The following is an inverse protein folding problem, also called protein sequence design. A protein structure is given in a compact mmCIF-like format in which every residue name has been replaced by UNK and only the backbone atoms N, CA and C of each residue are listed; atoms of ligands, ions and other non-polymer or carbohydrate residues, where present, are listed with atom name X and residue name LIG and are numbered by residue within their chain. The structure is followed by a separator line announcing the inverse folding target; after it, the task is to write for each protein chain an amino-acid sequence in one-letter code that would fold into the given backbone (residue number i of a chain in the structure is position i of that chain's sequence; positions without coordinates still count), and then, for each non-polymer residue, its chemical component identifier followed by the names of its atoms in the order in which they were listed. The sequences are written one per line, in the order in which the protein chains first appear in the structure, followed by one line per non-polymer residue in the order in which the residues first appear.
data_IF_334622935034
#
_entry.id   IF_334622935034
#
_cell.length_a   1.000
_cell.length_b   1.000
_cell.length_c   1.000
_cell.angle_alpha   90.00
_cell.angle_beta   90.00
_cell.angle_gamma   90.00
#
_symmetry.space_group_name_H-M   'P 1'
#
loop_
_entity.id
_entity.type
_entity.pdbx_description
1 polymer ?
#
# COMPACT_ATOMS: atom_id res chain seq x y z
N UNK A 1 14.03 11.57 -17.44
CA UNK A 1 13.03 11.62 -17.81
C UNK A 1 12.29 12.53 -16.81
N UNK A 2 10.93 12.99 -17.05
CA UNK A 2 10.11 13.81 -15.73
C UNK A 2 8.96 13.01 -15.24
N UNK A 3 8.72 12.92 -14.25
CA UNK A 3 7.56 12.17 -13.73
C UNK A 3 6.87 13.46 -12.48
N UNK A 4 5.38 13.07 -12.43
CA UNK A 4 4.92 13.92 -11.57
C UNK A 4 3.84 13.35 -10.69
N UNK A 5 3.86 12.77 -9.25
CA UNK A 5 2.74 11.86 -8.73
C UNK A 5 2.13 13.11 -7.83
N UNK A 6 0.56 12.42 -7.85
CA UNK A 6 -0.26 13.56 -7.36
C UNK A 6 -1.76 13.02 -6.68
N UNK A 7 -1.46 13.12 -5.53
CA UNK A 7 -1.07 13.61 -4.26
C UNK A 7 0.24 12.66 -4.21
N UNK A 8 1.41 13.68 -4.15
CA UNK A 8 2.56 12.52 -3.27
C UNK A 8 2.65 12.10 -1.65
N UNK A 9 1.73 12.66 -0.98
CA UNK A 9 1.74 12.77 0.56
C UNK A 9 1.02 11.07 0.98
N UNK A 10 0.05 10.53 -0.01
CA UNK A 10 -0.75 9.50 -0.21
C UNK A 10 0.24 8.21 0.22
N UNK A 11 0.06 7.04 1.19
CA UNK A 11 0.74 6.09 1.33
C UNK A 11 1.28 5.56 -0.02
N UNK A 12 0.64 5.17 -0.90
CA UNK A 12 0.79 4.60 -2.29
C UNK A 12 1.54 5.82 -3.16
N UNK A 13 1.31 7.03 -2.99
CA UNK A 13 2.28 8.23 -3.49
C UNK A 13 3.24 8.40 -2.90
N UNK A 14 3.55 8.36 -1.96
CA UNK A 14 5.20 8.23 -0.96
C UNK A 14 5.95 6.93 -1.61
N UNK A 15 5.06 5.48 -1.50
CA UNK A 15 6.23 4.48 -2.35
C UNK A 15 5.95 4.37 -3.98
N UNK A 16 5.16 5.66 -4.58
CA UNK A 16 5.69 5.71 -5.53
C UNK A 16 6.91 6.79 -6.52
N UNK A 17 7.04 7.94 -5.58
CA UNK A 17 7.84 8.71 -5.41
C UNK A 17 9.36 7.97 -5.03
N UNK A 18 9.75 7.02 -3.74
CA UNK A 18 10.46 6.11 -3.80
C UNK A 18 11.15 5.03 -4.42
N UNK A 19 9.87 4.76 -5.37
CA UNK A 19 9.90 3.76 -6.31
C UNK A 19 10.92 4.36 -7.96
N UNK A 20 10.48 5.45 -8.36
CA UNK A 20 10.85 6.43 -9.33
C UNK A 20 11.91 6.90 -8.57
N UNK A 21 12.34 7.39 -7.52
CA UNK A 21 13.71 7.84 -7.02
C UNK A 21 14.77 6.90 -7.08
N UNK A 22 14.74 5.74 -6.56
CA UNK A 22 15.65 4.88 -7.13
C UNK A 22 15.34 3.66 -8.02
N UNK A 23 14.53 4.51 -9.49
CA UNK A 23 15.04 3.83 -10.55
C UNK A 23 16.35 4.22 -11.39
N UNK A 24 17.01 3.13 -12.55
CA UNK A 24 18.11 3.40 -12.53
C UNK A 24 18.16 4.60 -13.62
N UNK A 25 17.10 4.93 -14.17
CA UNK A 25 17.51 6.01 -15.41
C UNK A 25 17.00 7.44 -14.83
N UNK A 26 17.08 7.57 -13.15
CA UNK A 26 17.02 8.56 -12.52
C UNK A 26 16.56 9.70 -13.05
N UNK A 27 14.88 9.31 -12.81
CA UNK A 27 14.22 10.49 -13.50
C UNK A 27 14.31 11.74 -12.44
N UNK A 28 13.69 12.71 -12.77
CA UNK A 28 13.08 14.06 -12.05
C UNK A 28 11.45 13.62 -11.98
N UNK A 29 11.40 13.64 -10.58
CA UNK A 29 10.31 13.57 -9.70
C UNK A 29 10.13 14.43 -9.28
N UNK A 30 8.63 14.95 -9.01
CA UNK A 30 7.84 16.09 -8.77
C UNK A 30 7.01 15.39 -7.97
N UNK A 31 6.64 15.73 -6.79
CA UNK A 31 5.68 15.03 -5.62
C UNK A 31 5.05 16.44 -5.95
N UNK A 32 3.37 15.97 -5.93
CA UNK A 32 2.28 17.48 -5.77
C UNK A 32 1.83 17.35 -4.50
N UNK A 33 2.13 18.25 -3.41
CA UNK A 33 1.81 18.02 -1.73
C UNK A 33 0.35 19.36 -1.66
N UNK A 34 -0.48 18.98 -0.79
CA UNK A 34 -1.71 19.77 -0.30
C UNK A 34 -0.76 20.84 0.62
N UNK A 35 0.07 20.30 1.65
CA UNK A 35 0.66 20.67 2.77
C UNK A 35 2.15 20.30 2.97
N UNK A 36 3.41 20.79 2.19
CA UNK A 36 4.75 20.06 2.05
C UNK A 36 5.51 19.93 3.29
N UNK A 37 4.89 20.71 4.24
CA UNK A 37 5.12 20.03 5.99
C UNK A 37 4.92 18.14 5.82
N UNK A 38 4.52 17.96 4.97
CA UNK A 38 4.02 16.22 4.72
C UNK A 38 5.09 15.53 3.63
N UNK A 39 6.20 16.53 3.44
CA UNK A 39 7.08 16.13 2.41
C UNK A 39 8.36 15.11 3.44
N UNK A 40 8.01 13.58 3.05
CA UNK A 40 8.90 13.06 3.54
C UNK A 40 10.57 13.52 3.93
N UNK A 41 11.07 13.64 5.15
CA UNK A 41 12.20 14.27 5.16
C UNK A 41 13.55 13.59 4.39
N UNK A 42 13.60 12.85 3.58
CA UNK A 42 14.75 11.53 3.32
C UNK A 42 14.33 12.21 2.24
N UNK A 43 13.48 12.52 1.53
CA UNK A 43 12.92 12.66 -0.01
C UNK A 43 13.95 13.84 -0.70
N UNK A 44 13.81 14.54 0.29
CA UNK A 44 15.10 16.32 -0.10
C UNK A 44 16.29 16.12 0.04
N UNK A 45 16.95 14.55 0.32
CA UNK A 45 18.10 14.54 0.25
C UNK A 45 18.58 13.80 -1.54
N UNK A 46 17.68 13.55 -2.02
CA UNK A 46 17.61 13.24 -3.80
C UNK A 46 17.61 14.47 -4.96
N UNK A 47 19.16 14.76 -4.94
CA UNK A 47 18.64 15.60 -6.08
C UNK A 47 17.87 15.64 -7.47
N UNK A 48 17.23 15.07 -7.43
CA UNK A 48 16.30 14.35 -8.51
C UNK A 48 14.97 14.35 -8.58
N UNK A 49 14.67 15.14 -6.63
CA UNK A 49 13.48 15.48 -6.52
C UNK A 49 12.84 16.52 -5.88
N UNK A 50 11.92 17.13 -6.51
CA UNK A 50 11.29 18.46 -6.05
C UNK A 50 9.76 18.01 -5.29
N UNK A 51 10.14 18.74 -4.62
CA UNK A 51 8.08 19.24 -4.07
C UNK A 51 7.38 20.33 -4.63
N UNK A 52 5.96 20.43 -4.45
CA UNK A 52 5.67 21.33 -5.37
C UNK A 52 4.30 21.43 -4.20
N UNK A 53 3.35 22.59 -3.95
CA UNK A 53 2.65 22.94 -3.01
C UNK A 53 1.18 22.66 -4.38
N UNK A 54 0.56 21.65 -3.86
CA UNK A 54 -0.62 22.01 -4.82
C UNK A 54 -2.09 21.20 -4.42
N UNK A 55 -3.16 21.41 -4.88
CA UNK A 55 -4.92 20.69 -4.91
C UNK A 55 -4.78 20.45 -5.78
N UNK A 56 -5.36 19.06 -5.93
CA UNK A 56 -5.87 18.28 -7.31
C UNK A 56 -7.21 19.03 -7.68
N UNK A 57 -8.27 19.99 -5.97
CA UNK A 57 -9.10 20.65 -6.81
C UNK A 57 -9.09 21.94 -7.59
N UNK A 58 -7.67 22.39 -7.41
CA UNK A 58 -6.80 23.74 -7.97
C UNK A 58 -6.69 23.58 -9.32
N UNK A 59 -7.28 23.53 -10.80
CA UNK A 59 -6.23 23.66 -11.80
C UNK A 59 -5.48 24.19 -12.07
N UNK A 60 -5.19 25.53 -11.02
CA UNK A 60 -4.25 26.55 -11.57
C UNK A 60 -3.28 25.69 -10.97
N UNK A 61 -2.83 24.89 -9.94
CA UNK A 61 -1.96 24.02 -9.00
C UNK A 61 -1.34 22.93 -9.77
N UNK A 62 -2.16 22.46 -10.67
CA UNK A 62 -1.58 21.77 -11.90
C UNK A 62 -0.91 21.77 -13.05
N UNK A 63 0.57 22.23 -12.80
CA UNK A 63 1.35 22.44 -14.06
C UNK A 63 2.32 21.25 -14.19
N UNK A 64 1.59 20.77 -15.60
CA UNK A 64 2.39 19.27 -15.98
C UNK A 64 3.47 19.77 -16.88
N UNK A 65 3.49 20.81 -17.50
CA UNK A 65 4.75 21.31 -18.24
C UNK A 65 6.07 20.34 -18.19
N UNK A 66 6.30 20.00 -19.50
CA UNK A 66 7.87 19.09 -19.36
C UNK A 66 7.73 17.81 -18.77
N UNK A 67 6.76 17.38 -18.20
CA UNK A 67 6.64 15.86 -17.65
C UNK A 67 6.21 14.95 -18.76
N UNK A 68 7.04 14.19 -18.48
CA UNK A 68 6.94 12.58 -19.76
C UNK A 68 5.73 11.77 -19.04
N UNK A 69 5.35 11.73 -17.68
CA UNK A 69 4.43 11.16 -17.16
C UNK A 69 3.84 11.60 -15.89
N UNK A 70 2.54 11.45 -15.73
CA UNK A 70 1.61 12.16 -14.71
C UNK A 70 0.88 10.51 -13.98
N UNK A 71 1.41 10.45 -12.71
CA UNK A 71 0.79 8.95 -12.14
C UNK A 71 -0.44 9.68 -10.71
N UNK A 72 -1.37 10.00 -10.94
CA UNK A 72 -2.25 10.32 -10.17
C UNK A 72 -3.53 9.35 -9.73
N UNK A 73 -4.28 9.66 -8.39
CA UNK A 73 -4.95 8.75 -7.76
C UNK A 73 -6.19 9.82 -7.64
N UNK A 74 -7.38 9.43 -6.82
CA UNK A 74 -8.54 10.11 -6.37
C UNK A 74 -8.24 9.99 -4.54
N UNK A 75 -7.72 11.38 -3.82
CA UNK A 75 -7.58 11.28 -2.47
C UNK A 75 -9.04 10.96 -1.97
N UNK A 76 -9.54 10.09 -0.86
CA UNK A 76 -10.36 9.86 -0.52
C UNK A 76 -10.68 11.29 0.44
N UNK A 77 -12.18 11.52 0.61
CA UNK A 77 -12.95 12.59 1.03
C UNK A 77 -13.74 12.24 2.35
N UNK A 78 -13.67 12.79 3.42
CA UNK A 78 -14.43 12.56 4.90
C UNK A 78 -14.87 14.02 5.16
N UNK A 79 -15.70 15.21 4.66
CA UNK A 79 -16.14 16.13 5.39
C UNK A 79 -17.33 15.97 5.08
N UNK A 80 -17.97 14.53 4.60
CA UNK A 80 -19.51 14.52 4.39
C UNK A 80 -20.08 15.39 2.93
N UNK A 81 -19.26 15.55 2.09
CA UNK A 81 -19.59 16.50 0.67
C UNK A 81 -19.71 15.13 0.06
N UNK A 82 -20.28 15.38 -1.34
CA UNK A 82 -20.52 14.20 -2.40
C UNK A 82 -18.99 13.90 -3.01
N UNK A 83 -18.53 12.59 -2.61
CA UNK A 83 -17.48 11.98 -3.19
C UNK A 83 -17.34 11.78 -4.57
N UNK A 84 -18.52 11.50 -5.10
CA UNK A 84 -18.40 11.31 -6.94
C UNK A 84 -18.36 12.88 -7.56
N UNK A 85 -19.32 13.41 -6.77
CA UNK A 85 -19.05 15.07 -7.74
C UNK A 85 -17.60 15.55 -7.28
N UNK A 86 -16.61 15.36 -6.23
CA UNK A 86 -15.69 15.81 -5.59
C UNK A 86 -14.40 14.72 -6.54
N UNK A 87 -14.69 13.49 -7.04
CA UNK A 87 -13.55 12.47 -8.15
C UNK A 87 -13.88 12.72 -9.30
N UNK A 88 -14.97 13.46 -9.54
CA UNK A 88 -15.00 14.11 -10.73
C UNK A 88 -14.51 15.35 -11.16
N UNK A 89 -14.63 16.61 -10.06
CA UNK A 89 -14.01 17.47 -10.17
C UNK A 89 -12.36 17.66 -10.51
N UNK A 90 -11.92 16.77 -9.72
CA UNK A 90 -10.41 16.02 -9.59
C UNK A 90 -9.80 15.60 -10.94
N UNK A 91 -10.98 14.63 -11.51
CA UNK A 91 -10.52 13.68 -12.65
C UNK A 91 -10.19 14.71 -14.02
N UNK A 92 -11.26 15.70 -13.70
CA UNK A 92 -11.30 17.09 -15.08
C UNK A 92 -10.66 17.56 -15.17
N UNK A 93 -10.02 18.31 -14.06
CA UNK A 93 -8.57 19.01 -13.72
C UNK A 93 -7.48 18.56 -14.07
N UNK A 94 -7.47 17.20 -13.89
CA UNK A 94 -5.96 16.53 -13.94
C UNK A 94 -6.54 16.11 -15.43
N UNK A 95 -7.50 15.90 -16.45
CA UNK A 95 -7.18 15.94 -18.03
C UNK A 95 -7.22 16.98 -18.10
N UNK A 96 -7.25 17.79 -18.20
CA UNK A 96 -7.30 19.58 -18.57
C UNK A 96 -5.59 19.80 -18.10
N UNK A 97 -5.13 19.79 -17.15
CA UNK A 97 -3.70 19.54 -16.81
C UNK A 97 -2.76 18.70 -18.06
N UNK A 98 -3.43 17.50 -17.80
CA UNK A 98 -2.72 16.53 -19.24
C UNK A 98 -2.99 17.00 -20.85
N UNK A 99 -3.91 17.44 -20.94
CA UNK A 99 -4.10 17.87 -22.43
C UNK A 99 -3.37 19.60 -22.56
N UNK A 100 -3.21 20.14 -21.61
CA UNK A 100 -2.41 22.02 -21.86
C UNK A 100 -0.97 21.04 -22.06
N UNK A 101 -0.24 19.94 -21.50
CA UNK A 101 0.65 19.51 -21.16
C UNK A 101 1.15 18.72 -22.59
N UNK A 102 1.29 18.92 -23.88
CA UNK A 102 1.95 17.83 -25.08
C UNK A 102 3.25 17.21 -24.84
N UNK A 103 3.62 17.49 -23.72
CA UNK A 103 4.75 16.28 -23.53
C UNK A 103 4.34 15.05 -22.69
N UNK A 104 2.96 15.29 -21.83
CA UNK A 104 2.92 14.07 -21.28
C UNK A 104 2.59 13.29 -22.32
N UNK A 105 3.19 12.40 -22.11
CA UNK A 105 2.83 10.67 -23.20
C UNK A 105 2.07 9.94 -22.42
N UNK A 106 2.21 9.60 -20.81
CA UNK A 106 1.78 9.02 -19.94
C UNK A 106 0.97 9.18 -18.72
N UNK A 107 -0.31 8.55 -18.38
CA UNK A 107 -1.30 9.07 -17.75
C UNK A 107 -0.95 8.02 -16.72
N UNK A 108 -0.88 7.89 -16.17
CA UNK A 108 -1.19 6.04 -14.48
C UNK A 108 -2.03 6.58 -13.13
N UNK A 109 -3.26 5.79 -13.73
CA UNK A 109 -4.24 6.12 -12.43
C UNK A 109 -4.12 4.68 -11.65
N UNK A 110 -3.96 5.17 -10.51
CA UNK A 110 -4.37 4.26 -9.54
C UNK A 110 -5.83 4.22 -8.68
N UNK A 111 -6.25 3.00 -9.61
CA UNK A 111 -7.55 2.83 -9.38
C UNK A 111 -8.00 1.39 -8.50
N UNK A 112 -9.39 1.10 -8.34
CA UNK A 112 -9.29 0.01 -7.58
C UNK A 112 -10.01 -1.33 -8.89
N UNK A 113 -10.23 -2.41 -8.12
CA UNK A 113 -10.74 -3.68 -8.54
C UNK A 113 -13.00 -2.95 -8.98
N UNK A 114 -13.49 -3.50 -9.82
CA UNK A 114 -14.68 -2.95 -9.55
C UNK A 114 -15.14 -1.70 -10.39
N UNK A 115 -13.79 -0.87 -10.48
CA UNK A 115 -13.93 0.69 -11.20
C UNK A 115 -14.57 0.31 -12.77
N UNK A 116 -15.02 -0.92 -12.76
CA UNK A 116 -15.52 -1.15 -14.48
C UNK A 116 -17.14 -0.64 -14.16
N UNK A 117 -17.73 -1.18 -12.80
CA UNK A 117 -19.23 -0.75 -12.62
C UNK A 117 -19.60 0.32 -11.93
N UNK A 118 -20.43 0.96 -12.67
CA UNK A 118 -21.63 2.44 -12.27
C UNK A 118 -21.91 2.32 -11.33
N UNK A 119 -22.43 1.32 -10.55
CA UNK A 119 -23.44 1.00 -9.38
C UNK A 119 -22.83 0.03 -8.89
N UNK A 120 -23.33 -0.44 -7.26
CA UNK A 120 -23.74 -1.68 -6.64
C UNK A 120 -22.15 -1.75 -6.22
N UNK A 121 -21.52 -0.83 -5.99
CA UNK A 121 -19.61 -1.13 -5.80
C UNK A 121 -19.15 0.26 -4.82
N UNK A 122 -20.39 0.82 -4.31
CA UNK A 122 -20.03 1.88 -3.15
C UNK A 122 -19.28 2.73 -3.21
N UNK A 123 -18.58 3.42 -2.54
CA UNK A 123 -17.24 4.30 -3.03
C UNK A 123 -16.59 4.10 -4.10
N UNK A 124 -16.34 2.97 -4.43
CA UNK A 124 -15.38 2.56 -5.65
C UNK A 124 -15.50 3.45 -6.90
N UNK A 125 -17.63 3.63 -7.00
CA UNK A 125 -17.55 4.14 -8.15
C UNK A 125 -16.98 6.01 -7.80
N UNK A 126 -16.04 6.47 -7.18
CA UNK A 126 -15.31 7.25 -7.41
C UNK A 126 -13.94 7.13 -8.31
N UNK A 127 -13.41 6.12 -8.64
CA UNK A 127 -12.60 5.51 -9.40
C UNK A 127 -13.43 5.32 -10.98
N UNK A 128 -14.10 4.53 -10.89
CA UNK A 128 -15.20 4.23 -12.33
C UNK A 128 -15.62 5.94 -12.81
N UNK A 129 -15.96 6.77 -12.17
CA UNK A 129 -16.10 8.64 -12.68
C UNK A 129 -14.70 8.91 -13.33
N UNK A 130 -13.30 8.49 -12.70
CA UNK A 130 -12.19 9.13 -12.52
C UNK A 130 -11.48 8.34 -14.13
N UNK A 131 -11.98 6.76 -14.15
CA UNK A 131 -11.28 5.94 -15.50
C UNK A 131 -11.99 6.88 -16.79
N UNK A 132 -13.64 6.25 -16.29
CA UNK A 132 -14.33 7.02 -17.15
C UNK A 132 -13.75 8.50 -18.15
N UNK A 133 -13.35 9.10 -17.76
CA UNK A 133 -13.19 10.84 -17.69
C UNK A 133 -11.46 10.57 -17.94
N UNK A 134 -10.44 9.82 -17.69
CA UNK A 134 -8.79 10.22 -17.95
C UNK A 134 -8.96 8.67 -19.63
N UNK A 135 -10.26 7.79 -20.08
CA UNK A 135 -9.69 7.15 -21.23
C UNK A 135 -9.85 7.93 -22.55
N UNK A 136 -8.46 7.67 -23.29
CA UNK A 136 -7.84 8.51 -23.98
C UNK A 136 -6.71 10.08 -23.62
N UNK A 137 -7.26 10.61 -22.31
CA UNK A 137 -6.78 11.98 -21.76
C UNK A 137 -5.27 12.23 -22.20
N UNK A 138 -4.06 11.42 -22.65
CA UNK A 138 -2.83 10.73 -22.72
C UNK A 138 -3.02 9.77 -23.93
N UNK A 139 -1.44 9.79 -24.41
CA UNK A 139 -1.17 8.67 -25.42
C UNK A 139 -1.31 7.28 -24.93
N UNK A 140 -1.19 7.00 -24.17
CA UNK A 140 -1.01 5.85 -22.97
C UNK A 140 -1.48 6.39 -21.88
N UNK A 141 -2.83 5.49 -21.41
CA UNK A 141 -3.47 5.83 -20.35
C UNK A 141 -3.06 4.43 -19.83
N UNK A 142 -2.98 4.15 -17.93
CA UNK A 142 -2.95 3.28 -17.59
C UNK A 142 -3.33 3.12 -16.35
N UNK A 143 -4.55 2.45 -16.10
CA UNK A 143 -5.75 2.30 -15.09
C UNK A 143 -4.70 1.26 -14.24
N UNK A 144 -4.18 0.74 -12.70
CA UNK A 144 -3.98 -0.15 -11.96
C UNK A 144 -5.04 -0.40 -11.01
N UNK A 145 -6.15 -1.45 -11.33
CA UNK A 145 -6.63 -1.89 -10.33
C UNK A 145 -6.09 -2.59 -9.28
N UNK A 146 -6.10 -2.21 -7.96
CA UNK A 146 -5.82 -2.77 -7.09
C UNK A 146 -6.93 -3.52 -6.47
N UNK A 147 -6.41 -4.56 -5.91
CA UNK A 147 -6.90 -5.73 -5.21
C UNK A 147 -6.91 -4.94 -3.69
N UNK A 148 -7.47 -5.48 -2.81
CA UNK A 148 -7.86 -5.26 -1.35
C UNK A 148 -6.86 -4.89 -0.48
N UNK A 149 -6.05 -3.76 -0.31
CA UNK A 149 -4.67 -3.62 0.20
C UNK A 149 -4.78 -4.33 1.70
N UNK A 150 -3.70 -4.95 2.12
CA UNK A 150 -3.28 -5.15 3.23
C UNK A 150 -2.93 -4.78 4.59
N UNK A 151 -2.45 -3.20 3.98
CA UNK A 151 -2.62 -2.19 4.96
C UNK A 151 -3.83 -1.44 5.82
N UNK A 152 -5.07 -2.51 5.18
CA UNK A 152 -6.11 -1.94 5.65
C UNK A 152 -6.51 -2.16 7.13
N UNK A 153 -5.45 -3.31 7.24
CA UNK A 153 -5.56 -4.19 8.34
C UNK A 153 -4.75 -2.96 10.00
N UNK A 154 -4.09 -2.11 9.45
CA UNK A 154 -3.92 -1.16 10.17
C UNK A 154 -4.10 -0.80 11.08
N UNK A 155 -6.08 -0.17 10.83
CA UNK A 155 -6.90 0.06 11.75
C UNK A 155 -7.19 -1.10 13.25
N UNK A 156 -6.26 -1.88 12.91
CA UNK A 156 -6.66 -2.78 14.63
C UNK A 156 -5.46 -2.51 14.97
N UNK A 157 -4.57 -2.07 14.69
CA UNK A 157 -3.15 -2.25 15.59
C UNK A 157 -3.18 -1.95 17.44
N UNK A 158 -4.20 -0.80 17.63
CA UNK A 158 -4.67 -0.53 19.37
C UNK A 158 -5.34 -1.53 19.80
N UNK A 159 -6.28 -2.41 18.62
CA UNK A 159 -7.13 -3.37 19.81
C UNK A 159 -6.74 -4.77 19.29
N UNK A 160 -5.59 -4.87 18.71
CA UNK A 160 -4.46 -6.04 19.29
C UNK A 160 -3.55 -5.82 20.19
N UNK A 161 -3.61 -4.83 20.71
CA UNK A 161 -2.15 -4.45 21.90
C UNK A 161 -3.34 -4.69 22.74
N UNK A 162 -4.59 -4.45 23.21
CA UNK A 162 -5.68 -4.49 24.31
C UNK A 162 -5.39 -6.12 24.61
N UNK A 163 -6.23 -5.91 25.98
CA UNK A 163 -6.22 -6.82 26.85
C UNK A 163 -7.53 -7.62 27.43
N UNK A 164 -8.32 -8.53 26.59
CA UNK A 164 -7.64 -9.77 25.90
C UNK A 164 -7.48 -8.41 24.14
N UNK A 165 -6.71 -9.43 23.32
CA UNK A 165 -6.81 -8.79 21.79
C UNK A 165 -7.56 -9.09 21.45
N UNK A 166 -8.17 -8.10 20.27
CA UNK A 166 -9.20 -8.03 19.26
C UNK A 166 -8.99 -7.41 18.25
N UNK A 167 -9.51 -7.92 16.92
CA UNK A 167 -9.99 -6.84 15.79
C UNK A 167 -11.23 -7.07 15.99
N UNK A 168 -11.45 -5.66 14.85
CA UNK A 168 -12.96 -5.96 13.94
C UNK A 168 -12.76 -6.35 12.28
N UNK A 169 -13.66 -7.13 11.93
CA UNK A 169 -13.41 -7.74 10.50
C UNK A 169 -14.70 -7.46 9.64
N UNK A 170 -14.45 -6.95 8.81
CA UNK A 170 -16.42 -6.25 8.01
C UNK A 170 -16.00 -7.38 6.42
N UNK A 171 -15.17 -8.38 6.85
CA UNK A 171 -15.23 -9.74 6.00
C UNK A 171 -15.87 -10.81 6.77
N UNK A 172 -16.49 -10.80 6.16
CA UNK A 172 -17.72 -12.06 6.80
C UNK A 172 -18.17 -13.05 5.44
N UNK A 173 -18.04 -14.46 5.54
CA UNK A 173 -17.64 -15.33 6.59
C UNK A 173 -16.12 -15.19 6.92
N UNK A 174 -16.06 -15.60 8.19
CA UNK A 174 -14.29 -15.67 8.69
C UNK A 174 -13.10 -16.24 7.81
N UNK A 175 -13.76 -17.35 7.04
CA UNK A 175 -13.35 -18.36 5.98
C UNK A 175 -13.44 -18.06 4.14
N UNK A 176 -14.07 -17.02 4.30
CA UNK A 176 -13.69 -16.17 3.08
C UNK A 176 -12.61 -15.41 2.13
N UNK A 177 -11.97 -15.68 1.11
CA UNK A 177 -11.05 -15.44 0.79
C UNK A 177 -11.41 -14.40 -0.39
N UNK A 178 -10.61 -13.57 -0.06
CA UNK A 178 -10.52 -11.97 -1.07
C UNK A 178 -8.77 -12.05 -1.55
N UNK A 179 -8.35 -11.36 -2.85
CA UNK A 179 -7.10 -11.37 -2.98
C UNK A 179 -6.54 -9.91 -2.27
N UNK A 180 -5.69 -9.96 -1.74
CA UNK A 180 -4.81 -9.01 -1.10
C UNK A 180 -3.63 -8.93 -1.26
N UNK A 181 -3.26 -7.15 -1.59
CA UNK A 181 -2.48 -6.88 -1.90
C UNK A 181 -1.65 -5.98 -0.98
N UNK A 182 -0.02 -5.31 -1.35
CA UNK A 182 0.46 -4.48 -0.65
C UNK A 182 0.34 -3.26 -1.29
N UNK A 183 0.90 -1.93 -0.70
CA UNK A 183 0.55 -0.74 -1.66
C UNK A 183 2.27 -1.05 -2.34
N UNK A 184 1.87 -0.95 -3.53
CA UNK A 184 3.12 -1.23 -4.61
C UNK A 184 3.21 -0.35 -6.02
N UNK A 185 4.52 0.42 -6.36
CA UNK A 185 4.55 1.02 -7.66
C UNK A 185 5.09 0.56 -8.57
N UNK A 186 5.40 -0.59 -8.62
CA UNK A 186 6.10 -0.71 -9.97
C UNK A 186 5.53 -0.85 -11.03
N UNK A 187 3.76 -1.09 -11.72
CA UNK A 187 3.44 -0.84 -12.99
C UNK A 187 3.56 0.31 -13.90
N UNK A 188 3.88 1.00 -12.87
CA UNK A 188 4.36 3.25 -13.14
C UNK A 188 5.78 3.00 -13.18
N UNK A 189 7.02 2.12 -13.21
CA UNK A 189 8.09 2.19 -13.78
C UNK A 189 8.55 1.75 -15.02
N UNK A 190 7.20 0.99 -15.34
CA UNK A 190 7.70 -0.58 -16.49
C UNK A 190 7.94 0.79 -17.73
N UNK A 191 8.55 0.15 -18.48
CA UNK A 191 9.24 0.98 -19.99
C UNK A 191 7.87 1.60 -20.56
N UNK A 192 7.67 2.50 -21.63
CA UNK A 192 6.68 2.75 -22.12
C UNK A 192 6.76 1.43 -23.10
N UNK A 193 5.13 1.01 -23.27
CA UNK A 193 4.57 0.03 -24.25
C UNK A 193 4.41 0.63 -25.68
N UNK A 194 4.75 0.57 -27.19
CA UNK A 194 4.39 1.38 -28.10
C UNK A 194 2.82 1.75 -28.24
N UNK A 195 2.91 2.89 -28.41
CA UNK A 195 1.73 3.60 -28.45
C UNK A 195 0.63 2.55 -29.17
N UNK A 196 -0.28 1.99 -29.00
CA UNK A 196 -2.01 2.12 -29.45
C UNK A 196 -2.18 3.08 -30.24
N UNK A 197 -2.51 3.05 -31.80
CA UNK A 197 -2.77 4.24 -32.72
C UNK A 197 -3.22 5.52 -32.26
N UNK A 198 -3.11 7.14 -32.05
CA UNK A 198 -3.96 7.95 -31.80
C UNK A 198 -4.76 7.53 -32.38
N UNK A 199 -6.07 7.95 -31.57
CA UNK A 199 -7.07 7.96 -32.13
C UNK A 199 -7.89 6.50 -31.85
N UNK A 200 -7.58 5.32 -31.61
CA UNK A 200 -8.32 4.35 -31.16
C UNK A 200 -8.79 4.55 -29.60
N UNK A 201 -10.13 4.00 -29.73
CA UNK A 201 -11.22 4.10 -28.40
C UNK A 201 -10.30 3.29 -27.63
N UNK A 202 -8.99 2.60 -27.44
CA UNK A 202 -8.54 1.76 -27.20
C UNK A 202 -7.03 2.01 -26.22
N UNK A 203 -7.17 3.19 -26.58
CA UNK A 203 -5.38 3.38 -25.63
C UNK A 203 -5.44 3.34 -24.22
N UNK A 204 -6.38 3.30 -23.59
CA UNK A 204 -6.24 2.62 -21.98
C UNK A 204 -5.49 1.47 -21.45
N UNK A 205 -4.95 0.87 -21.15
CA UNK A 205 -4.09 -0.62 -20.47
C UNK A 205 -5.05 -0.61 -19.10
N UNK A 206 -5.28 -1.68 -18.36
CA UNK A 206 -5.73 -1.92 -17.86
C UNK A 206 -4.68 -3.05 -17.02
N UNK A 207 -4.38 -3.06 -15.91
CA UNK A 207 -3.49 -3.92 -15.09
C UNK A 207 -3.75 -4.06 -13.33
N UNK A 208 -4.46 -5.08 -13.46
CA UNK A 208 -4.64 -5.37 -12.30
C UNK A 208 -4.10 -6.03 -11.24
N UNK A 209 -3.96 -5.77 -10.21
CA UNK A 209 -2.72 -6.25 -9.24
C UNK A 209 -3.82 -7.02 -8.14
N UNK A 210 -2.56 -7.99 -7.99
CA UNK A 210 -3.24 -8.90 -6.65
C UNK A 210 -1.90 -9.41 -6.31
N UNK A 211 -1.54 -9.94 -4.91
CA UNK A 211 -0.93 -10.17 -4.32
C UNK A 211 -1.00 -11.67 -4.35
N UNK A 212 0.44 -12.46 -4.04
CA UNK A 212 0.51 -13.80 -4.18
C UNK A 212 -1.01 -15.17 -4.13
N UNK A 213 -1.34 -14.79 -3.25
CA UNK A 213 -2.12 -15.50 -2.27
C UNK A 213 -3.83 -14.95 -1.99
N UNK A 214 -4.66 -15.44 -1.62
CA UNK A 214 -6.18 -14.63 -1.10
C UNK A 214 -5.95 -14.98 0.27
N UNK A 215 -6.67 -14.59 0.58
CA UNK A 215 -6.93 -14.17 2.90
C UNK A 215 -8.02 -14.17 2.60
N UNK A 216 -8.15 -14.70 4.10
CA UNK A 216 -9.81 -14.60 4.87
C UNK A 216 -9.03 -13.89 6.14
N UNK A 217 -10.22 -13.31 6.56
CA UNK A 217 -10.16 -12.76 8.62
C UNK A 217 -9.25 -13.95 9.13
N UNK A 218 -9.36 -15.24 8.79
CA UNK A 218 -8.76 -16.18 9.40
C UNK A 218 -7.45 -16.41 9.18
N UNK A 219 -6.79 -15.72 8.23
CA UNK A 219 -5.35 -15.81 8.08
C UNK A 219 -4.71 -14.18 8.42
N UNK A 220 -5.57 -13.24 8.37
CA UNK A 220 -5.08 -11.76 9.12
C UNK A 220 -5.19 -11.92 10.50
N UNK A 221 -6.01 -12.99 11.41
CA UNK A 221 -6.04 -13.42 12.46
C UNK A 221 -5.02 -14.29 13.26
N UNK A 222 -4.21 -15.08 11.84
CA UNK A 222 -3.00 -15.79 12.63
C UNK A 222 -1.75 -15.00 12.36
N UNK A 223 -1.95 -13.48 11.92
CA UNK A 223 -0.63 -12.96 11.06
C UNK A 223 -1.07 -12.27 12.25
N UNK A 224 -1.86 -11.83 13.32
CA UNK A 224 -1.70 -11.10 13.96
C UNK A 224 -1.86 -12.16 15.38
N UNK A 225 -1.47 -12.80 15.64
CA UNK A 225 -1.03 -13.83 16.79
C UNK A 225 0.30 -14.34 16.58
N UNK A 226 0.31 -14.40 15.28
CA UNK A 226 2.33 -14.47 15.05
C UNK A 226 2.44 -13.59 15.39
N UNK A 227 2.33 -12.14 15.03
CA UNK A 227 3.15 -10.81 15.92
C UNK A 227 2.81 -10.81 17.66
N UNK A 228 1.93 -10.85 17.90
CA UNK A 228 1.46 -10.46 19.20
C UNK A 228 2.02 -11.53 20.27
N UNK A 229 2.21 -13.28 19.65
CA UNK A 229 2.48 -14.13 20.48
C UNK A 229 1.13 -14.16 21.49
N UNK A 230 0.06 -13.72 21.29
CA UNK A 230 -1.15 -14.08 22.24
C UNK A 230 -2.51 -14.35 21.37
N UNK A 231 -3.21 -14.94 21.75
CA UNK A 231 -4.65 -15.41 21.05
C UNK A 231 -5.28 -14.45 20.63
N UNK A 232 -5.71 -13.59 19.45
CA UNK A 232 -6.38 -12.88 19.52
C UNK A 232 -7.71 -13.00 18.94
N UNK A 233 -9.16 -12.67 19.04
CA UNK A 233 -10.38 -12.60 19.30
C UNK A 233 -10.79 -11.88 17.35
N UNK A 234 -11.18 -12.47 16.61
CA UNK A 234 -12.18 -12.03 15.11
C UNK A 234 -13.14 -11.60 15.91
N UNK A 235 -13.42 -10.45 15.48
CA UNK A 235 -14.65 -9.96 15.81
C UNK A 235 -15.69 -9.57 14.68
N UNK A 236 -16.43 -10.44 14.04
CA UNK A 236 -16.75 -9.85 13.02
C UNK A 236 -17.88 -8.78 12.81
N UNK A 237 -18.19 -7.95 12.16
CA UNK A 237 -19.50 -7.14 11.61
C UNK A 237 -20.42 -7.96 10.24
N UNK A 238 -21.41 -8.32 11.32
CA UNK A 238 -22.30 -9.01 10.01
C UNK A 238 -22.87 -8.29 9.10
N UNK A 239 -23.63 -8.39 7.76
CA UNK A 239 -23.50 -8.05 6.44
C UNK A 239 -24.86 -6.82 7.27
N UNK A 240 -25.65 -7.19 7.68
CA UNK A 240 -26.95 -6.14 8.02
C UNK A 240 -26.48 -5.56 9.51
N UNK A 241 -25.22 -5.42 9.82
CA UNK A 241 -24.55 -4.36 11.32
C UNK A 241 -23.34 -3.63 10.13
N UNK A 242 -23.50 -3.75 8.92
CA UNK A 242 -21.95 -2.80 8.20
C UNK A 242 -22.31 -1.38 8.45
N UNK A 243 -23.84 -1.05 8.25
CA UNK A 243 -24.04 0.68 8.18
C UNK A 243 -23.80 0.88 9.47
N UNK A 244 -24.50 0.40 10.69
CA UNK A 244 -24.26 0.54 12.43
C UNK A 244 -22.78 0.82 12.49
N UNK A 245 -22.44 -0.30 12.15
CA UNK A 245 -20.47 -0.19 12.32
C UNK A 245 -19.84 1.24 11.51
N UNK A 246 -20.37 1.40 10.18
CA UNK A 246 -18.99 2.55 9.70
C UNK A 246 -20.58 3.51 10.07
N UNK A 247 -21.18 4.15 10.61
CA UNK A 247 -21.96 5.07 11.24
C UNK A 247 -20.99 5.49 12.50
N UNK A 248 -20.40 4.41 13.06
CA UNK A 248 -19.38 5.24 14.12
C UNK A 248 -18.07 5.80 14.28
N UNK A 249 -17.66 6.12 12.74
CA UNK A 249 -16.63 6.62 12.61
C UNK A 249 -16.55 7.35 11.02
N UNK A 250 -17.93 7.34 10.52
CA UNK A 250 -17.91 8.00 9.01
C UNK A 250 -19.14 9.18 9.29
N UNK A 251 -19.15 9.52 8.32
CA UNK A 251 -20.10 11.10 8.13
C UNK A 251 -21.33 9.84 7.65
N UNK A 252 -22.98 10.24 7.86
CA UNK A 252 -23.81 9.34 7.35
C UNK A 252 -23.87 9.74 6.21
N UNK A 253 -23.44 10.84 5.08
CA UNK A 253 -23.25 10.35 4.19
C UNK A 253 -22.32 9.60 3.20
N UNK A 254 -21.80 9.02 3.83
CA UNK A 254 -20.49 7.84 3.14
C UNK A 254 -21.03 6.51 3.61
N UNK A 255 -22.03 6.50 4.92
CA UNK A 255 -22.27 5.11 5.42
C UNK A 255 -22.98 4.17 3.98
N UNK A 256 -23.51 4.60 3.55
CA UNK A 256 -24.40 4.28 2.55
C UNK A 256 -23.10 3.13 0.99
N UNK A 257 -21.97 4.28 0.88
CA UNK A 257 -21.21 4.10 -0.18
C UNK A 257 -20.44 3.02 0.30
N UNK A 258 -20.13 3.04 1.84
CA UNK A 258 -18.69 2.19 2.50
C UNK A 258 -19.41 0.93 2.64
N UNK A 259 -21.14 0.87 3.19
CA UNK A 259 -21.53 -0.59 3.07
C UNK A 259 -22.20 -0.95 1.92
N UNK A 260 -22.36 -0.34 0.69
CA UNK A 260 -22.65 -1.09 -0.35
C UNK A 260 -21.27 -1.24 -1.11
N UNK A 261 -19.77 -0.96 -0.93
CA UNK A 261 -18.56 -1.33 -1.27
C UNK A 261 -17.97 -2.80 -0.74
N UNK A 262 -18.38 -2.87 0.56
CA UNK A 262 -17.99 -3.68 1.50
C UNK A 262 -19.20 -4.70 1.06
N UNK A 263 -20.47 -4.92 0.75
CA UNK A 263 -21.45 -5.88 0.25
C UNK A 263 -20.67 -6.50 -1.48
N UNK A 264 -20.66 -5.80 -1.73
CA UNK A 264 -19.75 -5.93 -2.89
C UNK A 264 -18.51 -6.79 -3.03
N UNK A 265 -17.87 -6.48 -1.52
CA UNK A 265 -16.14 -7.55 -1.74
C UNK A 265 -17.08 -8.92 -0.93
N UNK A 266 -17.70 -9.02 -0.25
CA UNK A 266 -18.86 -10.26 -0.12
C UNK A 266 -19.29 -11.70 -0.51
N UNK A 267 -19.60 -12.49 -0.23
CA UNK A 267 -20.09 -13.48 -1.19
C UNK A 267 -20.78 -13.41 -1.57
N UNK A 268 -21.04 -13.22 -2.92
CA UNK A 268 -21.91 -12.99 -3.89
C UNK A 268 -22.18 -11.73 -4.53
N UNK A 269 -21.19 -11.02 -3.56
CA UNK A 269 -21.48 -9.60 -4.40
C UNK A 269 -20.35 -9.33 -5.86
N UNK A 270 -20.60 -8.25 -6.49
CA UNK A 270 -19.64 -7.97 -7.76
C UNK A 270 -18.24 -7.96 -7.75
N UNK A 271 -18.01 -7.79 -6.63
CA UNK A 271 -16.37 -7.53 -6.73
C UNK A 271 -15.89 -9.17 -6.47
N UNK A 272 -16.45 -10.15 -5.49
CA UNK A 272 -16.62 -11.68 -5.26
C UNK A 272 -16.78 -12.23 -6.43
N UNK A 273 -17.53 -12.02 -6.90
CA UNK A 273 -17.60 -12.55 -8.85
C UNK A 273 -16.96 -12.24 -9.70
N UNK A 274 -16.11 -10.67 -9.54
CA UNK A 274 -14.79 -10.31 -10.63
C UNK A 274 -13.72 -10.94 -10.56
N UNK A 275 -13.27 -10.81 -8.49
CA UNK A 275 -12.49 -11.86 -8.62
C UNK A 275 -11.80 -13.15 -8.48
N UNK A 276 -13.11 -13.75 -8.99
CA UNK A 276 -13.24 -15.16 -9.23
C UNK A 276 -12.84 -15.37 -10.82
N UNK A 277 -13.30 -14.07 -11.62
CA UNK A 277 -13.52 -14.27 -13.08
C UNK A 277 -11.95 -13.90 -13.63
N UNK A 278 -11.05 -13.45 -12.67
CA UNK A 278 -10.17 -12.33 -12.72
C UNK A 278 -9.20 -13.47 -12.92
N UNK A 279 -8.55 -13.53 -14.39
CA UNK A 279 -7.39 -14.87 -14.64
C UNK A 279 -5.85 -14.29 -14.52
N UNK A 280 -5.71 -12.66 -15.48
CA UNK A 280 -4.36 -12.56 -15.87
C UNK A 280 -4.15 -10.80 -14.73
N UNK A 281 -4.46 -11.36 -13.49
CA UNK A 281 -3.80 -10.22 -12.70
C UNK A 281 -2.58 -10.49 -12.72
N UNK A 282 -1.52 -9.47 -12.32
CA UNK A 282 -0.46 -9.51 -11.94
C UNK A 282 -0.51 -9.37 -10.80
N UNK A 283 0.73 -10.62 -10.32
CA UNK A 283 1.03 -10.61 -8.45
C UNK A 283 2.13 -10.23 -8.23
N UNK A 284 1.71 -9.90 -7.08
CA UNK A 284 2.84 -9.59 -6.14
C UNK A 284 3.79 -10.48 -5.42
N UNK A 285 4.39 -10.53 -4.66
CA UNK A 285 5.01 -11.92 -3.99
C UNK A 285 5.05 -11.80 -2.01
N UNK A 286 4.48 -10.21 -2.00
CA UNK A 286 4.33 -10.26 -0.78
C UNK A 286 3.01 -10.62 0.16
N UNK A 287 3.15 -11.11 0.74
CA UNK A 287 2.40 -12.02 1.82
C UNK A 287 1.83 -11.23 3.40
N UNK A 288 1.19 -11.54 4.12
CA UNK A 288 0.46 -11.31 5.50
C UNK A 288 1.41 -11.65 6.38
N UNK A 289 2.52 -12.34 6.00
CA UNK A 289 3.45 -13.39 7.31
C UNK A 289 4.72 -13.02 6.66
N UNK A 290 5.13 -12.90 5.42
CA UNK A 290 6.52 -12.40 4.53
C UNK A 290 7.06 -10.60 5.07
N UNK A 291 7.09 -10.65 6.23
CA UNK A 291 7.80 -9.30 6.36
C UNK A 291 9.00 -9.62 7.18
N UNK A 292 10.07 -10.38 6.73
CA UNK A 292 11.06 -11.36 7.69
C UNK A 292 12.32 -11.68 6.88
N UNK A 293 11.84 -12.53 5.55
CA UNK A 293 12.96 -13.31 4.62
C UNK A 293 13.00 -12.26 3.55
N UNK A 294 13.77 -11.00 3.26
CA UNK A 294 14.97 -10.50 2.50
C UNK A 294 16.22 -10.24 3.03
N UNK A 295 16.97 -11.57 2.84
CA UNK A 295 18.25 -11.54 2.61
C UNK A 295 18.51 -11.04 1.41
N UNK A 296 18.83 -10.13 0.99
CA UNK A 296 19.73 -9.30 0.00
C UNK A 296 19.16 -9.61 -1.29
N UNK A 297 18.44 -10.19 -1.96
CA UNK A 297 18.54 -10.87 -3.39
C UNK A 297 16.57 -9.62 -3.77
N UNK A 298 17.69 -8.75 -5.01
CA UNK A 298 16.43 -8.17 -5.75
C UNK A 298 15.25 -8.55 -5.65
N UNK A 299 14.28 -8.55 -4.96
CA UNK A 299 12.95 -8.89 -5.24
C UNK A 299 12.48 -8.89 -6.85
N UNK A 300 11.43 -9.99 -7.29
CA UNK A 300 10.53 -9.61 -8.19
C UNK A 300 11.61 -10.48 -9.45
N UNK A 301 10.92 -11.66 -9.86
CA UNK A 301 10.77 -12.26 -11.84
C UNK A 301 9.47 -12.48 -11.41
N UNK A 302 8.96 -11.87 -12.95
CA UNK A 302 7.38 -12.16 -13.20
C UNK A 302 7.39 -13.39 -13.61
N UNK A 303 6.53 -14.11 -12.90
CA UNK A 303 6.47 -15.78 -13.55
C UNK A 303 5.35 -15.49 -14.64
N UNK A 304 5.94 -16.04 -15.85
CA UNK A 304 4.63 -16.26 -16.90
C UNK A 304 3.89 -17.24 -16.48
N UNK A 305 2.32 -16.79 -17.11
CA UNK A 305 1.67 -17.54 -17.16
C UNK A 305 1.67 -19.38 -17.25
N UNK A 306 1.42 -19.96 -16.39
CA UNK A 306 1.92 -21.52 -16.85
C UNK A 306 1.21 -21.82 -17.44
N UNK A 307 1.95 -22.53 -18.74
CA UNK A 307 1.51 -23.50 -19.58
C UNK A 307 0.91 -24.89 -18.78
N UNK A 308 -0.40 -25.33 -19.42
CA UNK A 308 -1.13 -26.05 -18.87
C UNK A 308 -0.06 -27.55 -19.66
N UNK A 309 -0.77 -28.69 -18.83
CA UNK A 309 0.37 -29.87 -18.84
C UNK A 309 0.21 -31.04 -20.40
N UNK A 310 0.00 -30.32 -21.35
CA UNK A 310 -0.52 -30.94 -22.30
C UNK A 310 1.32 -31.09 -23.33
N UNK A 311 1.70 -29.97 -22.54
CA UNK A 311 3.35 -29.73 -23.59
C UNK A 311 4.66 -30.37 -23.09
N UNK A 312 4.56 -30.81 -22.44
CA UNK A 312 5.59 -31.54 -21.79
C UNK A 312 6.09 -32.87 -21.92
N UNK A 313 5.17 -33.98 -23.00
CA UNK A 313 5.80 -34.99 -23.63
C UNK A 313 6.56 -34.51 -24.68
N UNK A 314 8.00 -34.16 -23.64
CA UNK A 314 9.09 -34.15 -24.74
C UNK A 314 10.34 -33.90 -24.41
N UNK A 315 10.93 -34.72 -23.03
CA UNK A 315 12.57 -34.66 -23.23
C UNK A 315 12.54 -35.46 -21.63
N UNK A 316 13.32 -36.48 -21.61
CA UNK A 316 14.23 -37.06 -21.18
C UNK A 316 15.25 -36.27 -20.48
N UNK A 317 16.18 -36.66 -19.35
CA UNK A 317 16.77 -37.61 -18.85
C UNK A 317 17.47 -37.28 -17.92
N UNK A 318 17.44 -37.78 -16.57
CA UNK A 318 18.38 -37.78 -15.05
C UNK A 318 19.87 -37.58 -15.91
N UNK A 319 20.56 -37.52 -14.40
CA UNK A 319 21.22 -38.21 -13.84
C UNK A 319 21.62 -38.30 -12.45
N UNK A 320 20.96 -38.62 -11.19
CA UNK A 320 21.32 -38.55 -9.87
C UNK A 320 22.75 -38.28 -9.50
N UNK A 321 22.73 -38.41 -8.19
CA UNK A 321 23.99 -38.45 -7.21
C UNK A 321 23.76 -37.87 -5.79
N UNK A 322 23.90 -38.75 -4.57
CA UNK A 322 24.06 -39.04 -3.19
C UNK A 322 23.77 -38.06 -2.21
N UNK A 323 23.49 -39.13 -1.03
CA UNK A 323 23.27 -38.17 0.72
C UNK A 323 24.99 -38.34 1.16
N UNK A 324 24.86 -37.79 1.82
CA UNK A 324 26.20 -37.80 2.80
C UNK A 324 25.73 -36.62 4.04
N UNK A 325 26.49 -36.70 5.28
CA UNK A 325 25.40 -37.05 7.00
C UNK A 325 26.29 -36.15 8.01
N UNK A 326 25.33 -35.66 9.18
CA UNK A 326 25.80 -35.79 10.23
C UNK A 326 26.17 -33.67 10.56
N UNK A 327 25.83 -33.44 11.53
CA UNK A 327 26.20 -33.21 13.41
C UNK A 327 25.80 -32.55 14.01
N UNK A 328 24.47 -32.74 14.98
CA UNK A 328 23.89 -32.09 16.01
C UNK A 328 25.28 -31.77 17.26
N UNK A 329 25.28 -30.64 17.55
CA UNK A 329 26.11 -30.31 18.83
C UNK A 329 24.76 -29.34 19.99
N UNK A 330 25.37 -29.46 21.05
CA UNK A 330 24.29 -29.09 22.33
C UNK A 330 24.90 -27.91 22.57
N UNK A 331 23.59 -27.01 23.37
CA UNK A 331 23.85 -25.65 24.33
C UNK A 331 24.90 -24.71 24.75
N UNK A 332 25.23 -24.20 24.63
CA UNK A 332 26.19 -23.18 26.16
C UNK A 332 24.75 -22.26 26.84
N UNK A 333 24.93 -22.31 27.53
CA UNK A 333 24.60 -21.05 29.17
C UNK A 333 24.97 -20.01 28.73
N UNK A 334 24.29 -18.99 28.40
CA UNK A 334 25.47 -17.70 28.51
C UNK A 334 24.76 -17.34 30.25
N UNK A 335 25.75 -16.69 30.62
CA UNK A 335 25.94 -15.71 32.14
C UNK A 335 25.57 -14.53 31.46
N UNK A 336 24.78 -13.76 32.23
CA UNK A 336 24.79 -12.71 31.93
C UNK A 336 25.75 -11.81 33.16
N UNK A 337 26.59 -10.60 32.05
CA UNK A 337 27.32 -9.50 32.75
C UNK A 337 26.43 -8.51 33.76
N UNK A 338 27.39 -8.11 34.63
CA UNK A 338 26.60 -6.84 35.50
C UNK A 338 26.44 -5.59 34.88
N UNK A 339 25.52 -4.71 34.60
CA UNK A 339 25.13 -3.15 34.63
C UNK A 339 26.48 -2.79 34.42
N UNK A 340 27.39 -2.63 35.24
CA UNK A 340 28.52 -2.23 35.36
C UNK A 340 29.73 -2.82 34.45
N UNK A 341 29.81 -3.85 34.11
CA UNK A 341 30.54 -4.14 32.86
C UNK A 341 30.06 -3.90 31.79
N UNK A 342 28.76 -4.10 31.35
CA UNK A 342 27.74 -3.47 30.51
C UNK A 342 28.02 -2.18 30.28
N UNK A 343 27.97 -1.08 30.86
CA UNK A 343 28.52 0.33 30.60
C UNK A 343 30.19 0.55 30.94
N UNK A 344 30.81 -0.43 31.44
CA UNK A 344 32.70 -0.31 30.89
C UNK A 344 32.77 -0.73 29.73
N UNK A 345 32.21 -1.79 28.74
CA UNK A 345 32.30 -2.12 27.33
C UNK A 345 31.89 -1.43 26.24
N UNK A 346 30.87 -0.17 26.46
CA UNK A 346 29.89 0.72 26.31
C UNK A 346 31.00 1.76 26.18
N UNK A 347 31.46 2.16 27.33
CA UNK A 347 32.42 3.24 26.88
C UNK A 347 33.79 3.08 26.00
N UNK A 348 34.40 2.17 26.49
CA UNK A 348 35.27 1.10 25.51
C UNK A 348 35.16 0.64 23.74
N UNK A 349 34.01 0.83 23.69
CA UNK A 349 33.24 0.79 22.18
C UNK A 349 32.89 2.19 21.46
N UNK A 350 32.75 3.23 22.24
CA UNK A 350 32.52 4.75 21.93
C UNK A 350 33.92 4.67 21.70
N UNK A 351 34.95 4.76 22.59
CA UNK A 351 36.17 5.38 22.47
C UNK A 351 37.08 4.50 20.99
N UNK A 352 36.42 3.64 21.01
CA UNK A 352 37.26 2.60 19.48
C UNK A 352 36.35 3.18 18.60
N UNK A 353 35.40 3.62 18.82
CA UNK A 353 34.50 3.80 17.32
C UNK A 353 34.83 5.35 16.82
N UNK A 354 35.75 6.51 17.93
CA UNK A 354 36.54 7.47 16.86
C UNK A 354 37.34 7.43 16.26
N UNK A 355 38.04 6.33 16.29
CA UNK A 355 39.47 6.37 15.58
C UNK A 355 39.23 5.35 14.38
N UNK A 356 39.78 5.87 12.97
CA UNK A 356 39.51 4.90 11.95
C UNK A 356 38.74 4.13 11.46
N UNK A 357 38.16 4.54 9.74
CA UNK A 357 37.38 3.61 9.14
C UNK A 357 38.28 2.89 8.19
N UNK A 358 37.71 1.20 8.38
CA UNK A 358 37.80 0.39 7.14
C UNK A 358 36.85 -0.49 7.72
N UNK A 359 36.11 -1.37 6.35
CA UNK A 359 34.55 -2.19 6.67
C UNK A 359 35.58 -3.84 7.16
N UNK A 360 34.16 -4.01 7.65
CA UNK A 360 34.76 -5.94 7.68
C UNK A 360 33.04 -5.94 7.97
N UNK A 361 32.96 -7.40 6.79
CA UNK A 361 31.70 -8.10 6.43
C UNK A 361 31.03 -8.70 7.56
N UNK A 362 29.56 -8.36 7.46
CA UNK A 362 28.28 -8.99 8.38
C UNK A 362 27.79 -10.01 8.25
N UNK A 363 28.58 -11.29 7.85
CA UNK A 363 27.88 -12.44 7.34
C UNK A 363 27.37 -12.92 8.30
N UNK A 364 27.15 -12.83 9.76
CA UNK A 364 26.77 -13.49 10.66
C UNK A 364 26.20 -13.10 11.53
N UNK A 365 24.63 -12.15 11.51
CA UNK A 365 23.95 -12.68 12.76
C UNK A 365 22.38 -12.49 12.18
N UNK A 366 21.74 -13.87 12.36
CA UNK A 366 20.67 -13.95 13.15
C UNK A 366 19.72 -13.77 13.81
N UNK A 367 18.87 -12.86 14.15
CA UNK A 367 17.96 -13.39 14.37
C UNK A 367 16.16 -11.98 14.01
N UNK A 368 15.63 -12.13 13.91
CA UNK A 368 14.27 -11.48 13.78
C UNK A 368 14.09 -10.24 13.32
N UNK A 369 13.44 -10.66 11.69
CA UNK A 369 13.41 -9.49 10.63
C UNK A 369 11.81 -9.28 10.24
N UNK A 370 10.40 -9.66 10.97
CA UNK A 370 9.46 -9.41 11.38
C UNK A 370 8.56 -8.31 11.92
N UNK A 371 9.47 -7.34 12.04
CA UNK A 371 8.93 -6.04 12.47
C UNK A 371 8.67 -4.81 11.34
N UNK A 372 9.48 -4.92 10.70
CA UNK A 372 9.76 -4.01 9.69
C UNK A 372 8.20 -3.37 9.23
N UNK A 373 7.57 -3.70 8.70
CA UNK A 373 6.52 -2.91 8.32
C UNK A 373 5.28 -2.30 8.65
N UNK A 374 4.85 -3.23 9.96
CA UNK A 374 4.59 -3.03 11.33
C UNK A 374 5.47 -1.84 11.82
N UNK A 375 6.05 -1.94 12.35
CA UNK A 375 7.23 -0.86 13.03
C UNK A 375 7.45 0.09 12.24
N UNK A 376 7.85 -0.01 10.69
CA UNK A 376 7.42 1.39 10.18
C UNK A 376 6.33 2.12 10.15
N UNK A 377 4.97 1.25 10.29
CA UNK A 377 3.74 1.86 10.56
C UNK A 377 3.53 2.52 12.12
N UNK A 378 4.11 1.60 12.69
CA UNK A 378 3.83 2.20 14.49
C UNK A 378 5.32 3.42 14.85
N UNK A 379 6.47 3.54 13.81
CA UNK A 379 7.39 4.41 13.76
C UNK A 379 6.44 6.08 13.41
N UNK A 380 6.23 5.63 12.30
CA UNK A 380 4.99 7.09 11.87
C UNK A 380 4.13 7.40 12.67
N UNK A 381 3.70 6.64 13.90
CA UNK A 381 2.55 7.21 14.94
C UNK A 381 2.86 7.76 16.19
N UNK A 382 4.45 7.40 16.42
CA UNK A 382 5.66 7.92 17.40
C UNK A 382 6.32 9.54 16.87
N UNK A 383 6.30 9.53 15.72
CA UNK A 383 7.17 10.53 15.07
C UNK A 383 6.04 11.92 14.96
N UNK A 384 4.76 11.85 15.47
CA UNK A 384 3.39 12.53 15.43
C UNK A 384 3.95 13.75 17.06
N UNK A 385 4.45 13.12 18.38
CA UNK A 385 4.33 13.42 18.93
C UNK A 385 5.43 14.14 19.67
N UNK A 386 6.46 14.06 18.94
CA UNK A 386 7.26 15.22 19.08
C UNK A 386 7.76 16.34 18.47
N UNK A 387 6.84 16.98 17.87
CA UNK A 387 6.80 18.21 16.93
C UNK A 387 5.70 18.61 16.53
N UNK A 388 5.16 19.42 18.13
CA UNK A 388 3.98 20.43 18.18
C UNK A 388 4.47 21.61 18.23
N UNK A 389 3.92 22.03 16.97
CA UNK A 389 3.86 23.18 16.57
C UNK A 389 2.28 23.49 16.21
N UNK A 390 1.69 23.79 17.00
CA UNK A 390 0.02 24.09 16.57
C UNK A 390 -0.40 24.19 15.14
N UNK A 391 -0.94 23.43 14.87
CA UNK A 391 -2.27 23.96 13.14
C UNK A 391 -3.59 23.64 13.76
N UNK A 392 -4.16 24.62 12.61
CA UNK A 392 -5.59 24.46 12.64
C UNK A 392 -7.03 23.11 13.01
N UNK A 393 -7.63 23.32 12.68
CA UNK A 393 -9.08 22.50 13.33
C UNK A 393 -9.78 21.64 11.94
N UNK A 394 -9.02 21.19 11.04
CA UNK A 394 -8.89 20.22 10.08
C UNK A 394 -8.85 18.66 9.96
N UNK A 395 -7.81 18.64 10.72
CA UNK A 395 -7.40 17.32 10.44
C UNK A 395 -7.59 16.59 11.75
N UNK A 396 -8.26 17.22 12.90
CA UNK A 396 -8.62 16.66 14.17
C UNK A 396 -9.46 15.96 14.44
N UNK A 397 -10.68 15.15 12.98
CA UNK A 397 -11.57 14.69 13.00
C UNK A 397 -11.25 13.12 13.34
N UNK A 398 -10.76 12.44 12.73
CA UNK A 398 -10.59 11.51 12.99
C UNK A 398 -9.70 10.93 14.35
N UNK A 399 -8.76 11.89 14.47
CA UNK A 399 -7.94 11.28 16.17
C UNK A 399 -9.56 11.88 17.15
N UNK A 400 -10.00 12.84 17.05
CA UNK A 400 -10.80 13.28 18.15
C UNK A 400 -11.98 11.98 18.31
N UNK A 401 -12.50 11.77 17.03
CA UNK A 401 -12.90 10.10 17.13
C UNK A 401 -12.73 8.97 17.70
N UNK A 402 -11.26 9.00 17.40
CA UNK A 402 -10.24 8.00 18.82
C UNK A 402 -10.30 8.70 19.88
N UNK A 403 -10.37 9.49 20.52
CA UNK A 403 -10.33 10.00 21.81
C UNK A 403 -11.67 9.99 22.14
N UNK A 404 -12.79 10.17 22.12
CA UNK A 404 -13.99 9.88 22.43
C UNK A 404 -14.53 7.96 22.72
N UNK A 405 -13.33 7.06 21.83
CA UNK A 405 -13.27 6.13 22.06
C UNK A 405 -13.25 5.25 23.82
N UNK A 406 -12.39 6.24 24.40
CA UNK A 406 -12.10 6.43 26.13
C UNK A 406 -13.31 6.66 26.69
N UNK A 407 -14.18 7.80 26.84
CA UNK A 407 -15.48 7.95 27.02
C UNK A 407 -16.51 6.83 26.88
N UNK A 408 -16.44 6.49 25.66
CA UNK A 408 -17.84 5.70 25.37
C UNK A 408 -17.18 4.11 25.74
N UNK A 409 -16.05 4.12 26.43
CA UNK A 409 -15.88 2.71 27.35
C UNK A 409 -15.94 2.88 28.92
N UNK A 410 -16.33 4.11 29.17
CA UNK A 410 -16.69 4.59 30.94
C UNK A 410 -18.79 4.63 30.54
N UNK A 411 -19.38 4.16 29.78
CA UNK A 411 -20.64 3.93 30.05
C UNK A 411 -21.45 3.07 29.46
N UNK A 412 -20.36 2.01 29.59
CA UNK A 412 -21.10 0.25 29.13
C UNK A 412 -20.11 -0.57 30.36
#
# INVERSE_FOLDING_TARGET
MKFIVAPASSKTGRATVQALLNDRSAPLVVGIYRNLGKVPAGFSSYPNFKAVQGDLTDPSALDFAGADGVVVMTPPKYDGSDVIAHARVIAENVRDAVSRASSVKRLVYISSGGAQYSEGVGEIRTNHVSETIYQGAAAEVVFVRNAYFMENWVTALDTIKADPPHFYSTLTPLDHKIPMVIIFAHPICEEPLPPLTRGSATNSRIIDLQGPEWYSTRDVQKAFEHVTGKSVEARLVEKNKLADFFAQFLPSSLVGYYTEMTLSILPGGLLDAEAKNLHNARRGQDTLLRIADLDGRTPWHISEPQRTRKDEEESSEAPSFSKSNKKRSKGAKHQRLSPEETAARYEEYLNHAAAGVEAVDLSDLNTSSNAKLIADILDDASNYEENNAVPSTADVGMLHSLMNWKDAQARI
#
